data_IF_920167118886
#
_entry.id   IF_920167118886
#
_cell.length_a   1.000
_cell.length_b   1.000
_cell.length_c   1.000
_cell.angle_alpha   90.00
_cell.angle_beta   90.00
_cell.angle_gamma   90.00
#
_symmetry.space_group_name_H-M   'P 1'
#
loop_
_entity.id
_entity.type
_entity.pdbx_description
1 polymer ?
#
# COMPACT_ATOMS: atom_id res chain seq x y z
N UNK A 1 20.73 4.79 -35.05
CA UNK A 1 21.29 5.45 -33.77
C UNK A 1 21.82 4.05 -33.59
N UNK A 2 23.55 4.07 -33.29
CA UNK A 2 24.10 2.89 -32.78
C UNK A 2 23.35 2.25 -31.24
N UNK A 3 23.82 0.88 -30.89
CA UNK A 3 23.18 0.64 -29.90
C UNK A 3 23.98 1.30 -28.53
N UNK A 4 25.43 1.38 -28.57
CA UNK A 4 25.81 2.17 -27.55
C UNK A 4 25.34 3.70 -27.08
N UNK A 5 24.93 4.67 -28.37
CA UNK A 5 24.31 5.61 -28.45
C UNK A 5 23.01 5.31 -27.45
N UNK A 6 22.50 4.25 -28.02
CA UNK A 6 21.12 4.44 -27.30
C UNK A 6 21.09 3.66 -25.92
N UNK A 7 21.78 3.33 -25.36
CA UNK A 7 22.32 3.10 -23.82
C UNK A 7 22.64 4.20 -23.56
N UNK A 8 23.71 5.07 -23.98
CA UNK A 8 24.03 5.98 -23.06
C UNK A 8 22.52 7.52 -23.29
N UNK A 9 22.13 7.48 -24.19
CA UNK A 9 20.98 8.43 -24.17
C UNK A 9 19.83 8.01 -23.37
N UNK A 10 19.37 6.33 -22.88
CA UNK A 10 18.44 5.98 -21.92
C UNK A 10 19.23 6.33 -20.93
N UNK A 11 20.27 6.13 -20.53
CA UNK A 11 21.05 6.45 -18.98
C UNK A 11 20.85 7.47 -18.78
N UNK A 12 21.31 8.66 -19.93
CA UNK A 12 20.71 10.03 -19.59
C UNK A 12 19.28 10.44 -19.18
N UNK A 13 17.97 9.99 -19.94
CA UNK A 13 17.06 10.29 -19.84
C UNK A 13 16.59 9.38 -18.30
N UNK A 14 16.92 8.46 -17.46
CA UNK A 14 16.82 7.88 -16.45
C UNK A 14 17.39 8.49 -15.53
N UNK A 15 18.63 9.34 -15.65
CA UNK A 15 19.22 10.06 -14.82
C UNK A 15 18.28 11.18 -14.33
N UNK A 16 17.97 12.27 -15.77
CA UNK A 16 16.85 13.49 -15.33
C UNK A 16 15.82 12.78 -14.84
N UNK A 17 15.83 11.86 -15.23
CA UNK A 17 14.11 11.44 -14.72
C UNK A 17 13.96 11.76 -12.59
N UNK A 18 15.08 10.66 -12.13
CA UNK A 18 15.71 10.56 -10.98
C UNK A 18 15.39 12.32 -10.47
N UNK A 19 16.45 13.31 -11.67
CA UNK A 19 17.20 14.43 -11.03
C UNK A 19 15.61 15.26 -10.49
N UNK A 20 15.08 15.18 -11.52
CA UNK A 20 13.52 15.81 -11.52
C UNK A 20 12.41 15.66 -10.84
N UNK A 21 12.69 14.40 -10.48
CA UNK A 21 11.80 13.40 -9.16
C UNK A 21 10.50 12.87 -9.43
N UNK A 22 10.83 12.55 -11.29
CA UNK A 22 9.74 12.03 -12.03
C UNK A 22 9.67 10.87 -11.62
N UNK A 23 7.71 10.17 -12.24
CA UNK A 23 7.76 9.02 -11.86
C UNK A 23 7.42 8.20 -12.83
N UNK A 24 7.41 8.80 -14.30
CA UNK A 24 7.71 7.93 -15.39
C UNK A 24 8.42 8.74 -16.95
N UNK A 25 8.68 7.65 -17.46
CA UNK A 25 10.10 8.23 -18.55
C UNK A 25 8.18 7.59 -19.98
N UNK A 26 8.40 8.19 -20.76
CA UNK A 26 7.46 7.78 -22.06
C UNK A 26 8.35 7.75 -23.05
N UNK A 27 8.73 6.71 -23.53
CA UNK A 27 9.34 6.78 -25.09
C UNK A 27 8.49 5.99 -26.20
N UNK A 28 8.29 6.98 -26.87
CA UNK A 28 7.42 6.55 -28.43
C UNK A 28 7.38 7.21 -29.85
N UNK A 29 7.47 6.64 -31.00
CA UNK A 29 7.53 6.89 -32.06
C UNK A 29 6.35 8.13 -32.33
N UNK A 30 7.20 9.80 -32.92
CA UNK A 30 6.32 10.57 -33.47
C UNK A 30 6.24 11.57 -31.79
N UNK A 31 6.52 11.36 -30.49
CA UNK A 31 6.87 12.00 -30.11
C UNK A 31 8.39 12.24 -29.32
N UNK A 32 8.53 13.16 -28.86
CA UNK A 32 10.03 13.65 -27.91
C UNK A 32 9.84 12.71 -26.60
N UNK A 33 11.22 11.81 -25.82
CA UNK A 33 11.29 11.48 -24.76
C UNK A 33 10.79 12.83 -24.19
N UNK A 34 9.59 11.85 -22.95
CA UNK A 34 9.33 12.74 -22.14
C UNK A 34 9.03 12.13 -20.92
N UNK A 35 9.34 13.06 -19.75
CA UNK A 35 9.06 12.57 -18.21
C UNK A 35 7.59 13.31 -17.55
N UNK A 36 7.20 12.78 -16.90
CA UNK A 36 6.01 12.87 -16.01
C UNK A 36 6.89 13.85 -14.68
N UNK A 37 6.08 14.99 -14.12
CA UNK A 37 6.66 15.13 -13.17
C UNK A 37 5.05 15.71 -12.57
N UNK A 38 5.11 15.83 -11.44
CA UNK A 38 3.88 16.17 -10.57
C UNK A 38 2.57 16.08 -11.18
N UNK A 39 2.32 15.11 -12.03
CA UNK A 39 1.11 14.30 -12.76
C UNK A 39 0.93 15.41 -14.16
N UNK A 40 1.85 16.24 -14.88
CA UNK A 40 2.61 16.53 -16.07
C UNK A 40 3.37 16.16 -16.83
N UNK A 41 3.30 15.88 -18.60
CA UNK A 41 4.13 15.03 -19.02
C UNK A 41 5.28 16.44 -19.48
N UNK A 42 6.43 16.40 -19.32
CA UNK A 42 7.55 17.24 -19.60
C UNK A 42 8.12 16.74 -20.83
N UNK A 43 8.44 17.21 -21.79
CA UNK A 43 9.32 17.01 -22.93
C UNK A 43 10.63 16.96 -22.77
N UNK A 44 11.71 16.11 -23.06
CA UNK A 44 13.06 16.14 -22.79
C UNK A 44 13.84 16.75 -24.05
N UNK A 45 13.49 17.23 -24.97
CA UNK A 45 13.90 17.35 -26.24
C UNK A 45 12.99 17.97 -27.06
N UNK A 46 13.17 19.02 -28.03
CA UNK A 46 12.82 19.19 -29.19
C UNK A 46 12.23 18.28 -30.42
N UNK A 47 13.26 17.08 -30.47
CA UNK A 47 13.30 16.48 -30.67
C UNK A 47 12.29 15.26 -31.26
N UNK A 48 11.19 14.89 -31.85
CA UNK A 48 10.75 13.70 -31.92
C UNK A 48 11.49 12.65 -32.22
N UNK A 49 10.89 11.52 -31.80
CA UNK A 49 11.91 10.22 -31.67
C UNK A 49 11.15 9.31 -33.52
N UNK A 50 12.55 8.94 -34.26
CA UNK A 50 11.68 8.13 -35.59
C UNK A 50 11.11 6.85 -34.94
N UNK A 51 10.43 5.59 -35.53
CA UNK A 51 10.08 4.53 -35.37
C UNK A 51 11.39 4.01 -34.89
N UNK A 52 12.52 3.97 -35.85
CA UNK A 52 13.74 3.20 -34.95
C UNK A 52 14.18 3.33 -34.41
N UNK A 53 14.25 5.37 -34.03
CA UNK A 53 14.72 5.23 -32.90
C UNK A 53 13.94 5.03 -31.49
N UNK A 54 13.18 4.94 -30.96
CA UNK A 54 12.50 4.69 -30.28
C UNK A 54 12.67 3.16 -30.58
N UNK A 55 12.56 2.46 -31.22
CA UNK A 55 12.77 0.70 -30.87
C UNK A 55 13.91 0.69 -31.08
N UNK A 56 15.25 1.66 -31.04
CA UNK A 56 16.66 0.89 -30.32
C UNK A 56 16.89 1.64 -29.08
N UNK A 57 16.35 2.39 -28.93
CA UNK A 57 15.80 3.18 -27.23
C UNK A 57 15.58 1.82 -26.79
N UNK A 58 14.34 1.77 -26.77
CA UNK A 58 13.79 0.37 -26.61
C UNK A 58 14.57 -1.23 -26.15
N UNK A 59 14.81 -1.28 -26.98
CA UNK A 59 15.93 -2.62 -27.08
C UNK A 59 17.18 -2.42 -26.39
N UNK A 60 17.49 -1.30 -26.59
CA UNK A 60 18.59 -1.46 -25.58
C UNK A 60 19.03 -1.29 -24.18
N UNK A 61 17.91 -1.35 -24.04
CA UNK A 61 17.63 -2.07 -22.06
C UNK A 61 17.31 -2.84 -22.10
N UNK A 62 16.77 -4.24 -23.09
CA UNK A 62 16.83 -5.18 -22.99
C UNK A 62 17.72 -6.58 -23.34
N UNK A 63 17.39 -7.85 -22.25
CA UNK A 63 18.64 -8.50 -22.21
C UNK A 63 17.81 -9.77 -23.73
N UNK A 64 18.54 -10.62 -23.77
CA UNK A 64 18.15 -11.61 -24.61
C UNK A 64 17.00 -11.70 -24.26
N UNK A 65 16.70 -12.63 -23.48
CA UNK A 65 15.45 -13.28 -23.00
C UNK A 65 14.16 -12.32 -23.40
N UNK A 66 14.55 -11.11 -22.76
CA UNK A 66 13.54 -10.21 -22.88
C UNK A 66 13.49 -9.76 -24.67
N UNK A 67 14.53 -9.67 -25.14
CA UNK A 67 14.10 -9.26 -26.77
C UNK A 67 13.27 -10.54 -27.49
N UNK A 68 13.45 -11.52 -27.09
CA UNK A 68 13.23 -13.22 -27.87
C UNK A 68 11.26 -12.91 -27.13
N UNK A 69 11.30 -12.75 -25.84
CA UNK A 69 9.58 -12.48 -25.47
C UNK A 69 9.05 -11.35 -25.83
N UNK A 70 9.56 -10.44 -25.70
CA UNK A 70 8.78 -9.29 -26.81
C UNK A 70 8.63 -9.41 -27.90
N UNK A 71 9.71 -10.22 -28.64
CA UNK A 71 9.75 -10.35 -30.39
C UNK A 71 8.30 -11.72 -30.32
N UNK A 72 8.28 -12.43 -29.28
CA UNK A 72 6.79 -13.55 -29.80
C UNK A 72 5.36 -12.78 -29.20
N UNK A 73 5.27 -11.81 -28.21
CA UNK A 73 4.47 -11.42 -27.04
C UNK A 73 3.77 -10.39 -27.83
N UNK A 74 4.92 -9.27 -28.40
CA UNK A 74 4.52 -7.97 -28.37
C UNK A 74 4.67 -6.78 -27.23
N UNK A 75 4.61 -8.13 -25.82
CA UNK A 75 4.69 -7.00 -24.68
C UNK A 75 6.18 -7.82 -23.84
N UNK A 76 6.68 -6.40 -23.16
CA UNK A 76 7.66 -7.36 -22.26
C UNK A 76 7.48 -6.38 -20.99
N UNK A 77 7.38 -7.00 -19.49
CA UNK A 77 7.55 -6.42 -18.05
C UNK A 77 8.92 -6.70 -17.47
N UNK A 78 9.74 -5.64 -17.32
CA UNK A 78 10.70 -6.09 -16.43
C UNK A 78 11.86 -5.04 -15.91
N UNK A 79 12.68 -5.32 -14.91
CA UNK A 79 13.13 -4.10 -13.87
C UNK A 79 14.90 -4.26 -14.65
N UNK A 80 15.14 -2.75 -14.91
CA UNK A 80 16.39 -2.28 -14.42
C UNK A 80 16.70 -1.57 -13.63
N UNK A 81 18.73 -1.95 -13.12
CA UNK A 81 19.11 -1.18 -12.18
C UNK A 81 20.41 -0.75 -12.62
N UNK A 82 20.30 0.34 -13.41
CA UNK A 82 21.26 1.15 -14.07
C UNK A 82 22.67 1.31 -12.62
N UNK A 83 23.99 1.27 -12.76
CA UNK A 83 24.34 1.57 -11.27
C UNK A 83 24.83 3.22 -11.06
N UNK A 84 24.69 3.32 -10.07
CA UNK A 84 24.71 4.58 -10.06
C UNK A 84 23.32 5.85 -10.02
N UNK A 85 22.34 5.26 -10.69
CA UNK A 85 21.12 6.19 -11.15
C UNK A 85 20.12 5.44 -10.55
N UNK A 86 19.29 4.48 -10.40
CA UNK A 86 18.51 4.00 -9.68
C UNK A 86 18.38 2.56 -9.99
N UNK A 87 16.91 2.43 -9.74
CA UNK A 87 15.93 0.87 -10.33
C UNK A 87 14.30 1.53 -10.76
N UNK A 88 13.91 1.00 -12.18
CA UNK A 88 13.17 1.28 -12.52
C UNK A 88 12.46 -0.08 -13.07
N UNK A 89 10.85 -0.02 -13.62
CA UNK A 89 10.02 -0.78 -14.15
C UNK A 89 9.90 -0.22 -15.38
N UNK A 90 10.11 -1.37 -16.17
CA UNK A 90 10.17 -1.34 -17.73
C UNK A 90 8.59 -2.23 -18.58
N UNK A 91 7.88 -1.01 -18.80
CA UNK A 91 6.47 -1.92 -19.57
C UNK A 91 7.17 -1.00 -21.30
N UNK A 92 7.60 -2.34 -21.96
CA UNK A 92 7.47 -2.54 -23.16
C UNK A 92 6.21 -3.19 -24.13
N UNK A 93 6.05 -2.65 -25.01
CA UNK A 93 4.93 -2.93 -26.06
C UNK A 93 4.90 -2.25 -27.18
N UNK A 94 4.15 -2.98 -28.28
CA UNK A 94 4.15 -2.59 -29.39
C UNK A 94 2.34 -1.72 -29.69
N UNK A 95 2.40 -0.65 -30.49
CA UNK A 95 1.02 0.20 -30.82
C UNK A 95 0.94 0.59 -31.62
N UNK A 96 -0.22 0.34 -32.88
CA UNK A 96 0.03 0.58 -34.28
C UNK A 96 0.94 0.35 -34.48
N UNK A 97 1.73 -0.99 -34.93
CA UNK A 97 3.06 -1.37 -35.33
C UNK A 97 4.26 -0.85 -34.95
N UNK A 98 4.33 0.52 -33.89
CA UNK A 98 5.13 1.20 -33.25
C UNK A 98 5.92 0.23 -32.18
N UNK A 99 7.03 0.05 -31.43
CA UNK A 99 7.44 0.11 -30.22
C UNK A 99 7.47 0.87 -29.65
N UNK A 100 6.71 1.12 -28.33
CA UNK A 100 7.33 2.37 -27.12
C UNK A 100 7.14 1.62 -25.99
N UNK A 101 7.96 2.17 -25.19
CA UNK A 101 7.85 1.74 -23.91
C UNK A 101 7.29 2.92 -22.34
N UNK A 102 7.02 2.49 -21.33
CA UNK A 102 6.90 3.61 -19.89
C UNK A 102 7.81 2.85 -18.84
N UNK A 103 8.38 3.99 -18.24
CA UNK A 103 9.76 3.45 -17.57
C UNK A 103 9.66 3.83 -16.29
N UNK A 104 8.71 3.59 -15.43
CA UNK A 104 8.41 4.20 -14.02
C UNK A 104 9.89 3.84 -12.48
N UNK A 105 9.87 4.58 -11.83
CA UNK A 105 11.12 5.00 -10.85
C UNK A 105 10.45 4.13 -9.89
N UNK A 106 11.06 2.90 -9.36
CA UNK A 106 11.01 3.00 -8.43
C UNK A 106 11.73 3.39 -7.16
N UNK A 107 11.13 4.00 -6.20
CA UNK A 107 11.79 4.74 -4.83
C UNK A 107 12.65 3.85 -4.25
N UNK A 108 13.98 4.70 -4.41
CA UNK A 108 15.24 3.98 -3.05
C UNK A 108 14.99 4.34 -2.18
N UNK A 109 14.27 5.39 -1.57
CA UNK A 109 14.23 6.01 -0.05
C UNK A 109 12.55 5.33 0.52
N UNK A 110 13.04 4.45 1.49
CA UNK A 110 12.16 4.12 1.97
C UNK A 110 11.65 5.41 3.67
N UNK A 111 10.68 5.51 3.67
CA UNK A 111 10.58 6.54 4.70
C UNK A 111 10.15 5.39 5.88
N UNK A 112 10.67 6.39 7.23
CA UNK A 112 10.13 5.54 8.45
C UNK A 112 8.81 5.33 9.25
N UNK A 113 8.36 4.58 10.10
CA UNK A 113 6.90 4.97 10.69
C UNK A 113 6.98 6.17 11.09
N UNK A 114 8.23 6.99 11.88
CA UNK A 114 7.91 8.32 12.48
C UNK A 114 7.84 9.46 11.45
N UNK A 115 8.52 9.21 10.15
CA UNK A 115 8.28 9.98 8.90
C UNK A 115 6.98 10.55 8.60
N UNK A 116 6.14 8.54 8.35
CA UNK A 116 4.69 8.89 8.15
C UNK A 116 4.01 9.13 8.69
N UNK A 117 4.05 9.42 10.51
CA UNK A 117 3.38 9.79 11.56
C UNK A 117 2.10 8.14 11.48
N UNK A 118 2.58 7.33 11.23
CA UNK A 118 2.39 5.83 11.43
C UNK A 118 2.03 5.00 12.83
N UNK A 119 1.03 4.43 13.29
CA UNK A 119 0.85 4.24 14.93
C UNK A 119 2.12 3.54 15.26
N UNK A 120 2.37 3.63 17.01
CA UNK A 120 3.73 3.15 17.35
C UNK A 120 3.41 1.60 17.33
N UNK A 121 2.39 1.37 17.29
CA UNK A 121 2.16 -0.33 17.66
C UNK A 121 2.32 -1.20 16.49
N UNK A 122 2.42 -0.31 15.43
CA UNK A 122 3.20 -1.15 14.18
C UNK A 122 4.45 -1.77 14.50
N UNK A 123 5.21 -1.19 15.05
CA UNK A 123 6.44 -1.39 15.35
C UNK A 123 6.90 -2.70 16.36
N UNK A 124 5.47 -2.82 17.61
CA UNK A 124 5.18 -4.11 18.25
C UNK A 124 4.81 -5.77 17.22
N UNK A 125 4.01 -5.09 16.42
CA UNK A 125 3.59 -6.14 15.32
C UNK A 125 4.78 -6.63 14.78
N UNK A 126 5.63 -6.05 13.91
CA UNK A 126 6.46 -6.28 13.51
C UNK A 126 7.91 -7.10 13.67
N UNK A 127 7.86 -6.90 15.29
CA UNK A 127 9.07 -7.19 16.22
C UNK A 127 8.23 -8.58 16.69
N UNK A 128 7.25 -9.02 16.02
CA UNK A 128 6.22 -10.28 16.98
C UNK A 128 7.60 -11.71 15.92
N UNK A 129 7.63 -12.55 16.72
CA UNK A 129 8.57 -13.73 16.41
C UNK A 129 7.82 -14.52 15.93
N UNK A 130 6.12 -15.32 15.37
CA UNK A 130 5.69 -15.78 14.48
C UNK A 130 4.28 -14.91 14.35
N UNK A 131 3.35 -15.75 12.86
CA UNK A 131 1.67 -15.55 12.93
C UNK A 131 2.11 -14.26 11.69
N UNK A 132 0.87 -14.50 11.15
CA UNK A 132 0.01 -13.92 9.97
C UNK A 132 -0.05 -12.32 10.62
N UNK A 133 0.81 -11.21 9.48
CA UNK A 133 -0.06 -9.72 9.66
C UNK A 133 0.01 -9.74 8.37
N UNK A 134 -1.96 -9.00 7.79
CA UNK A 134 -2.01 -8.69 6.82
C UNK A 134 -2.29 -7.70 6.55
N UNK A 135 -1.73 -6.58 5.68
CA UNK A 135 -2.07 -4.98 5.35
C UNK A 135 -3.31 -4.73 4.26
N UNK A 136 -4.45 -4.28 4.66
CA UNK A 136 -5.11 -3.99 3.68
C UNK A 136 -5.18 -2.47 3.12
N UNK A 137 -6.20 -2.82 1.68
CA UNK A 137 -6.60 -1.22 1.52
C UNK A 137 -6.59 -1.60 0.11
N UNK A 138 -7.30 -0.42 -0.74
CA UNK A 138 -7.58 -0.48 -1.81
C UNK A 138 -5.90 -0.04 -2.67
N UNK A 139 -6.75 0.09 -4.22
CA UNK A 139 -5.07 0.87 -4.58
C UNK A 139 -4.31 1.46 -4.75
N UNK A 140 -3.02 2.01 -4.76
CA UNK A 140 -3.06 3.61 -4.10
C UNK A 140 -3.09 3.99 -2.54
N UNK A 141 -3.35 2.92 -1.43
CA UNK A 141 -3.37 3.17 -0.62
C UNK A 141 -2.78 3.53 0.56
N UNK A 142 -0.99 3.04 -0.19
CA UNK A 142 0.20 3.36 0.83
C UNK A 142 0.53 1.84 1.34
N UNK A 143 0.22 0.79 1.26
CA UNK A 143 0.18 -0.73 1.78
C UNK A 143 1.77 -1.14 1.90
N UNK A 144 2.30 -0.99 0.67
CA UNK A 144 3.76 -1.43 0.36
C UNK A 144 4.37 -0.01 0.92
N UNK A 145 4.10 1.01 0.63
CA UNK A 145 5.10 1.83 1.77
C UNK A 145 5.13 1.85 3.12
N UNK A 146 4.29 1.33 4.06
CA UNK A 146 3.89 1.27 5.56
C UNK A 146 4.61 -0.49 5.70
N UNK A 147 4.35 -1.38 4.90
CA UNK A 147 4.97 -2.18 5.39
C UNK A 147 6.27 -2.19 4.17
N UNK A 148 7.14 -1.80 3.63
CA UNK A 148 8.90 -1.20 4.17
C UNK A 148 9.07 -0.59 5.03
N UNK A 149 8.14 0.58 5.40
CA UNK A 149 8.29 1.13 6.62
C UNK A 149 9.04 0.28 7.74
N UNK A 150 7.98 -0.63 7.90
CA UNK A 150 7.83 -2.24 9.06
C UNK A 150 9.16 -3.34 8.98
N UNK A 151 9.08 -3.32 7.51
CA UNK A 151 10.54 -4.65 7.37
C UNK A 151 11.80 -3.55 7.39
N UNK A 152 12.05 -2.42 7.03
CA UNK A 152 13.22 -1.62 7.36
C UNK A 152 13.76 -1.30 8.98
N UNK A 153 12.56 -1.33 9.64
CA UNK A 153 12.33 -0.93 11.28
C UNK A 153 12.56 -2.20 11.47
N UNK A 154 12.74 -3.76 11.58
CA UNK A 154 12.99 -4.87 11.76
C UNK A 154 14.47 -4.96 11.07
N UNK A 155 14.61 -4.68 10.14
CA UNK A 155 16.07 -4.91 9.68
C UNK A 155 17.40 -3.95 10.23
N UNK A 156 16.53 -2.53 10.90
CA UNK A 156 17.61 -1.99 12.23
C UNK A 156 17.89 -2.75 13.24
N UNK A 157 16.74 -2.95 13.57
CA UNK A 157 16.61 -3.87 15.29
C UNK A 157 16.73 -4.96 15.63
N UNK A 158 16.48 -6.05 14.19
CA UNK A 158 17.09 -7.31 14.63
C UNK A 158 18.19 -8.11 13.76
N UNK A 159 18.63 -9.40 14.21
CA UNK A 159 19.52 -10.04 13.18
C UNK A 159 18.50 -11.23 12.21
N UNK A 160 18.53 -11.39 11.18
CA UNK A 160 17.86 -12.93 10.32
C UNK A 160 17.89 -12.28 9.11
N UNK A 161 16.97 -13.27 8.64
CA UNK A 161 16.92 -13.30 6.78
C UNK A 161 15.57 -12.75 6.93
N UNK A 162 14.89 -11.74 5.83
CA UNK A 162 14.11 -11.55 5.77
C UNK A 162 13.79 -11.91 4.30
N UNK A 163 12.74 -12.59 3.57
CA UNK A 163 12.59 -12.84 2.42
C UNK A 163 11.43 -11.89 1.92
N UNK A 164 11.16 -11.59 0.71
CA UNK A 164 10.80 -10.69 0.10
C UNK A 164 10.11 -11.74 -1.62
N UNK A 165 8.78 -12.26 -1.82
CA UNK A 165 8.10 -12.30 -3.04
C UNK A 165 7.44 -11.60 -2.98
N UNK A 166 7.68 -10.67 -4.47
CA UNK A 166 6.80 -9.71 -5.02
C UNK A 166 6.72 -9.73 -6.69
N UNK A 167 5.38 -9.29 -6.32
CA UNK A 167 5.28 -9.00 -8.42
C UNK A 167 4.50 -7.43 -8.60
N UNK A 168 5.43 -6.62 -8.72
CA UNK A 168 7.11 -6.36 -8.16
C UNK A 168 7.30 -6.42 -7.37
N UNK A 169 8.59 -6.22 -7.05
CA UNK A 169 9.47 -5.06 -5.99
C UNK A 169 9.21 -4.16 -5.99
N UNK A 170 8.71 -3.58 -5.20
CA UNK A 170 7.80 -2.03 -4.49
C UNK A 170 9.29 -0.93 -3.65
N UNK A 171 10.01 -1.49 -3.68
CA UNK A 171 11.54 -1.10 -2.70
C UNK A 171 12.85 -2.08 -2.35
N UNK A 172 13.33 -1.65 -2.38
CA UNK A 172 14.61 -2.61 -2.25
C UNK A 172 15.48 -1.70 -1.11
N UNK A 173 15.04 -3.32 0.12
CA UNK A 173 15.92 -3.11 1.19
C UNK A 173 17.72 -3.25 1.03
N UNK A 174 18.16 -2.05 1.77
CA UNK A 174 19.73 -2.57 2.09
C UNK A 174 19.85 -3.80 3.28
N UNK A 175 20.96 -4.39 3.01
CA UNK A 175 21.36 -5.38 4.10
C UNK A 175 21.28 -3.97 5.78
N UNK A 176 20.93 -4.54 6.76
CA UNK A 176 21.32 -3.89 7.89
C UNK A 176 21.88 -4.49 9.61
N UNK A 177 20.97 -4.76 9.81
CA UNK A 177 20.70 -6.18 10.95
C UNK A 177 20.64 -7.74 10.06
N UNK A 178 19.58 -7.35 9.46
CA UNK A 178 18.97 -8.52 8.20
C UNK A 178 19.70 -8.80 7.46
N UNK A 179 19.68 -10.28 6.71
CA UNK A 179 20.12 -10.31 5.18
C UNK A 179 18.64 -10.27 4.74
N UNK A 180 18.65 -9.73 3.91
CA UNK A 180 17.16 -9.54 2.78
C UNK A 180 17.28 -10.09 1.54
N UNK A 181 16.28 -10.75 1.23
CA UNK A 181 16.57 -11.58 0.02
C UNK A 181 15.44 -11.01 -1.08
N UNK A 182 15.47 -10.51 -2.30
CA UNK A 182 14.02 -10.09 -2.77
C UNK A 182 13.79 -10.76 -3.92
N UNK A 183 12.77 -11.36 -3.77
CA UNK A 183 12.51 -12.89 -5.32
C UNK A 183 11.39 -11.87 -5.81
N UNK A 184 11.65 -11.03 -7.08
CA UNK A 184 10.44 -10.53 -8.01
C UNK A 184 10.01 -11.50 -8.90
N UNK A 185 8.73 -12.13 -9.03
CA UNK A 185 8.10 -12.81 -10.04
C UNK A 185 8.28 -12.48 -11.27
N UNK A 186 8.41 -13.36 -12.10
CA UNK A 186 9.16 -13.28 -13.55
C UNK A 186 10.58 -12.80 -13.94
N UNK A 187 11.47 -12.24 -12.98
CA UNK A 187 12.78 -12.07 -12.86
C UNK A 187 13.70 -13.09 -12.28
N UNK A 188 13.65 -12.73 -10.52
CA UNK A 188 13.97 -13.50 -10.34
C UNK A 188 13.53 -14.99 -9.64
N UNK A 189 12.54 -15.51 -10.01
CA UNK A 189 11.69 -16.41 -9.72
C UNK A 189 10.44 -16.61 -10.88
N UNK A 190 10.13 -17.70 -11.68
CA UNK A 190 9.20 -18.30 -12.78
C UNK A 190 7.86 -17.72 -12.28
N UNK A 191 7.53 -18.30 -11.38
CA UNK A 191 6.50 -18.31 -10.44
C UNK A 191 6.67 -18.12 -8.97
N UNK A 192 5.15 -17.42 -8.31
CA UNK A 192 4.68 -17.37 -7.16
C UNK A 192 4.63 -18.43 -6.41
N UNK A 193 3.94 -20.02 -7.00
CA UNK A 193 4.57 -21.07 -6.90
C UNK A 193 5.62 -21.58 -6.61
N UNK A 194 6.82 -21.45 -7.35
CA UNK A 194 7.88 -21.89 -7.24
C UNK A 194 8.81 -20.82 -6.36
N UNK A 195 8.53 -19.81 -6.29
CA UNK A 195 8.99 -18.67 -4.95
C UNK A 195 8.56 -19.26 -3.94
N UNK A 196 7.20 -19.32 -3.29
CA UNK A 196 6.80 -19.89 -1.97
C UNK A 196 7.25 -21.24 -1.69
N UNK A 197 7.18 -22.21 -2.58
CA UNK A 197 7.48 -23.81 -2.31
C UNK A 197 8.97 -23.58 -1.60
N UNK A 198 9.67 -22.76 -2.37
CA UNK A 198 11.55 -23.03 -2.05
C UNK A 198 11.45 -22.56 -0.57
N UNK A 199 10.85 -21.27 -0.52
CA UNK A 199 10.95 -20.43 0.44
C UNK A 199 11.50 -20.43 2.15
N UNK A 200 10.87 -21.75 2.43
CA UNK A 200 11.32 -22.26 3.66
C UNK A 200 12.90 -22.81 4.06
N UNK A 201 13.39 -23.49 2.82
CA UNK A 201 14.49 -23.95 2.51
C UNK A 201 15.65 -22.91 2.36
N UNK A 202 15.04 -21.38 2.07
CA UNK A 202 16.37 -20.99 2.28
C UNK A 202 16.34 -19.97 3.69
N UNK A 203 16.41 -20.81 5.26
CA UNK A 203 16.04 -20.42 6.30
C UNK A 203 15.78 -18.77 6.28
N UNK A 204 14.61 -18.53 6.35
CA UNK A 204 13.95 -16.94 6.61
C UNK A 204 13.42 -17.12 8.27
N UNK A 205 13.37 -15.89 8.57
CA UNK A 205 12.87 -15.62 9.70
C UNK A 205 11.42 -14.26 9.94
N UNK A 206 11.50 -14.19 8.60
CA UNK A 206 10.07 -13.42 8.15
C UNK A 206 10.26 -13.29 6.90
N UNK A 207 9.06 -13.53 6.12
CA UNK A 207 8.69 -14.18 4.78
C UNK A 207 7.47 -12.65 4.63
N UNK A 208 7.94 -11.88 3.83
CA UNK A 208 6.93 -11.02 2.82
C UNK A 208 6.44 -11.30 1.42
N UNK A 209 4.86 -11.10 1.61
CA UNK A 209 4.09 -11.93 0.26
C UNK A 209 3.58 -10.76 -0.05
N UNK A 210 4.24 -10.21 -1.49
CA UNK A 210 3.51 -9.19 -1.41
C UNK A 210 1.92 -8.78 -1.61
N UNK A 211 1.72 -9.99 -2.34
CA UNK A 211 0.05 -10.08 -2.37
C UNK A 211 -0.93 -11.58 -2.47
N UNK A 212 -1.75 -11.67 -1.42
CA UNK A 212 -2.59 -12.33 -1.85
C UNK A 212 -3.57 -12.56 -2.46
N UNK A 213 -3.60 -13.49 -3.50
CA UNK A 213 -4.55 -12.99 -4.34
C UNK A 213 -5.88 -14.39 -4.64
N UNK A 214 -5.22 -15.71 -4.38
CA UNK A 214 -5.64 -17.14 -4.43
C UNK A 214 -5.84 -17.99 -2.76
N UNK A 215 -6.32 -18.90 -3.25
CA UNK A 215 -6.33 -19.66 -1.92
C UNK A 215 -4.84 -20.44 -2.16
N UNK A 216 -4.27 -20.71 -2.89
CA UNK A 216 -2.80 -21.28 -2.79
C UNK A 216 -1.82 -20.29 -2.33
N UNK A 217 -1.55 -19.05 -2.93
CA UNK A 217 -0.61 -18.34 -1.61
C UNK A 217 -1.44 -17.99 -0.38
N UNK A 218 -2.43 -17.70 0.04
CA UNK A 218 -2.96 -18.25 1.37
C UNK A 218 -2.78 -19.27 2.20
N UNK A 219 -2.48 -19.98 1.66
CA UNK A 219 -2.57 -21.64 2.22
C UNK A 219 -0.84 -21.40 2.52
N UNK A 220 -0.14 -20.76 1.92
CA UNK A 220 1.33 -20.99 1.96
C UNK A 220 1.56 -20.33 3.49
N UNK A 221 1.16 -19.02 3.21
CA UNK A 221 1.31 -17.68 4.13
C UNK A 221 0.48 -18.30 5.93
N UNK A 222 -0.14 -19.32 5.55
CA UNK A 222 -0.78 -19.94 7.12
C UNK A 222 0.12 -20.96 7.29
N UNK A 223 0.86 -21.95 6.42
CA UNK A 223 1.77 -22.73 6.40
C UNK A 223 2.79 -21.99 7.20
N UNK A 224 3.64 -21.17 6.66
CA UNK A 224 4.69 -19.88 7.02
C UNK A 224 4.48 -19.65 8.18
N UNK A 225 3.20 -19.29 9.18
CA UNK A 225 2.56 -18.88 10.28
C UNK A 225 3.03 -19.94 11.24
N UNK A 226 2.00 -20.92 10.88
CA UNK A 226 2.20 -22.22 11.74
C UNK A 226 3.64 -22.84 11.80
N UNK A 227 4.32 -22.54 11.06
CA UNK A 227 6.00 -23.23 11.20
C UNK A 227 7.09 -22.67 11.91
N UNK A 228 6.58 -21.29 12.45
CA UNK A 228 6.56 -20.38 13.68
C UNK A 228 7.71 -19.56 12.82
N UNK A 229 7.12 -19.04 11.45
CA UNK A 229 7.72 -17.73 10.54
C UNK A 229 6.78 -16.36 10.82
N UNK A 230 7.35 -15.30 11.11
CA UNK A 230 6.74 -13.53 10.89
C UNK A 230 6.60 -14.14 9.38
N UNK A 231 4.89 -13.62 8.81
CA UNK A 231 4.43 -13.58 7.85
C UNK A 231 4.26 -12.15 7.52
N UNK A 232 4.43 -11.48 6.78
CA UNK A 232 3.70 -9.90 6.32
C UNK A 232 3.04 -10.18 4.72
N UNK A 233 2.07 -9.79 4.80
CA UNK A 233 1.38 -10.29 3.32
C UNK A 233 0.57 -8.80 3.41
N UNK A 234 -0.27 -8.43 1.73
CA UNK A 234 -1.08 -7.47 1.34
C UNK A 234 -1.91 -8.19 1.20
N UNK A 235 -3.79 -7.66 1.29
CA UNK A 235 -4.79 -8.20 0.58
C UNK A 235 -5.20 -7.14 0.32
N UNK A 236 -6.25 -6.98 -0.75
CA UNK A 236 -7.02 -6.03 -1.22
C UNK A 236 -8.25 -6.54 -0.29
N UNK A 237 -8.75 -4.90 0.76
CA UNK A 237 -10.04 -5.08 0.99
C UNK A 237 -9.83 -3.79 1.85
N UNK A 238 -11.02 -3.55 2.25
CA UNK A 238 -11.19 -1.89 2.48
C UNK A 238 -11.32 -2.09 4.61
N UNK A 239 -11.76 -3.07 4.99
CA UNK A 239 -11.48 -3.37 6.22
C UNK A 239 -10.98 -4.87 6.73
N UNK A 240 -10.76 -5.21 8.52
CA UNK A 240 -10.39 -5.95 8.69
C UNK A 240 -11.60 -6.96 8.80
N UNK A 241 -12.87 -7.02 8.43
CA UNK A 241 -14.05 -7.57 8.46
C UNK A 241 -13.77 -8.31 7.67
N UNK A 242 -13.88 -7.05 6.31
CA UNK A 242 -14.34 -7.47 4.37
C UNK A 242 -12.52 -8.71 4.39
N UNK A 243 -11.29 -8.31 4.73
CA UNK A 243 -10.43 -8.69 4.53
C UNK A 243 -10.50 -10.60 4.79
N UNK A 244 -11.06 -10.74 6.49
CA UNK A 244 -11.28 -12.11 6.44
C UNK A 244 -12.38 -12.80 5.52
N UNK A 245 -13.58 -12.04 5.39
CA UNK A 245 -14.61 -12.17 4.44
C UNK A 245 -13.84 -12.96 3.16
N UNK A 246 -12.97 -12.10 2.76
CA UNK A 246 -12.27 -12.24 1.31
C UNK A 246 -11.16 -13.51 1.56
N UNK A 247 -10.73 -14.25 3.01
CA UNK A 247 -9.68 -14.70 2.64
C UNK A 247 -10.65 -16.15 2.85
N UNK A 248 -12.15 -15.91 3.40
CA UNK A 248 -12.79 -16.84 3.47
C UNK A 248 -13.41 -17.45 2.60
N UNK A 249 -13.78 -16.50 1.46
CA UNK A 249 -14.16 -16.87 -0.05
C UNK A 249 -12.61 -17.58 -1.19
N UNK A 250 -11.43 -17.65 -0.14
CA UNK A 250 -10.91 -18.85 -1.37
C UNK A 250 -10.96 -19.56 -1.03
N UNK A 251 -11.58 -20.16 -0.15
CA UNK A 251 -11.74 -21.87 -0.12
C UNK A 251 -12.76 -22.29 -0.06
N UNK A 252 -13.34 -23.21 -0.76
CA UNK A 252 -14.69 -24.13 -0.61
C UNK A 252 -14.77 -24.26 0.96
N UNK A 253 -16.31 -24.60 0.88
CA UNK A 253 -17.34 -24.39 1.92
C UNK A 253 -16.80 -25.44 3.27
N UNK A 254 -16.16 -27.14 2.58
CA UNK A 254 -15.79 -28.01 3.16
C UNK A 254 -14.20 -27.86 3.47
N UNK A 255 -13.72 -26.44 3.82
CA UNK A 255 -12.51 -25.81 4.22
C UNK A 255 -12.49 -25.55 4.61
N UNK A 256 -13.70 -24.38 5.12
CA UNK A 256 -13.98 -23.33 5.92
C UNK A 256 -13.74 -23.58 7.82
N UNK A 257 -14.43 -24.43 8.24
CA UNK A 257 -14.03 -25.31 9.53
C UNK A 257 -12.28 -24.82 10.02
N UNK A 258 -11.77 -26.25 9.33
CA UNK A 258 -10.42 -25.92 9.29
C UNK A 258 -9.47 -24.38 9.01
N UNK A 259 -10.37 -23.89 8.05
CA UNK A 259 -9.57 -22.18 7.79
C UNK A 259 -9.68 -21.69 8.80
N UNK A 260 -11.13 -21.40 9.22
CA UNK A 260 -11.43 -20.62 10.50
C UNK A 260 -10.87 -20.97 11.53
N UNK A 261 -10.12 -21.88 12.29
CA UNK A 261 -9.22 -22.00 13.15
C UNK A 261 -7.72 -22.13 13.17
N UNK A 262 -7.69 -21.96 11.94
CA UNK A 262 -5.81 -21.72 11.27
C UNK A 262 -5.94 -20.46 11.35
N UNK A 263 -7.13 -19.52 10.54
CA UNK A 263 -6.67 -18.08 10.84
C UNK A 263 -6.62 -17.56 12.43
N UNK A 264 -7.95 -18.60 13.19
CA UNK A 264 -7.90 -18.29 14.83
C UNK A 264 -6.88 -18.11 15.91
N UNK A 265 -5.67 -19.21 15.09
CA UNK A 265 -4.47 -19.32 15.94
C UNK A 265 -3.38 -18.51 15.18
N UNK A 266 -3.07 -18.20 13.85
CA UNK A 266 -2.49 -18.15 13.01
C UNK A 266 -2.22 -16.21 12.80
N UNK A 267 -3.27 -16.20 12.96
CA UNK A 267 -3.63 -14.10 12.69
C UNK A 267 -2.67 -13.73 13.67
N UNK A 268 -2.04 -12.72 13.43
CA UNK A 268 -1.71 -11.59 14.87
C UNK A 268 -2.07 -10.08 14.50
N UNK A 269 -2.36 -9.69 13.34
CA UNK A 269 -2.76 -8.55 13.27
C UNK A 269 -3.41 -8.26 11.18
N UNK A 270 -4.55 -7.83 11.52
CA UNK A 270 -5.13 -7.04 10.54
C UNK A 270 -4.68 -5.60 9.94
N UNK A 271 -4.46 -5.16 9.44
CA UNK A 271 -4.09 -3.69 9.40
C UNK A 271 -4.87 -3.09 8.10
N UNK A 272 -5.97 -2.41 8.40
CA UNK A 272 -6.40 -1.59 6.94
C UNK A 272 -6.48 0.10 7.12
N UNK A 273 -5.63 0.46 5.42
CA UNK A 273 -5.38 1.46 5.61
C UNK A 273 -6.16 2.87 4.65
N UNK A 274 -6.29 3.65 4.60
CA UNK A 274 -6.48 4.35 3.77
C UNK A 274 -5.57 6.19 3.89
N UNK A 275 -5.79 6.38 3.00
CA UNK A 275 -4.84 7.70 2.78
C UNK A 275 -5.54 9.03 2.55
N UNK A 276 -5.74 9.98 2.95
CA UNK A 276 -6.49 10.88 3.33
C UNK A 276 -6.03 12.49 3.04
N UNK A 277 -6.15 13.57 2.35
CA UNK A 277 -5.21 14.73 2.15
C UNK A 277 -5.00 15.31 3.48
N UNK A 278 -3.93 16.16 3.44
CA UNK A 278 -3.53 16.60 4.55
C UNK A 278 -4.49 17.91 4.83
N UNK A 279 -5.10 18.70 5.58
CA UNK A 279 -5.12 19.78 6.15
C UNK A 279 -4.57 20.75 5.27
N UNK A 280 -3.21 20.74 5.83
CA UNK A 280 -1.96 21.56 5.12
C UNK A 280 -2.42 21.94 3.34
N UNK A 281 -3.06 20.83 3.00
CA UNK A 281 -2.89 21.05 1.44
C UNK A 281 -1.56 19.85 0.75
N UNK A 282 -0.77 19.49 1.67
CA UNK A 282 0.53 19.26 0.97
C UNK A 282 0.58 17.41 1.24
N UNK A 283 0.32 16.66 0.74
CA UNK A 283 0.87 15.34 0.72
C UNK A 283 -1.08 14.96 1.67
N UNK A 284 -0.11 13.33 1.58
CA UNK A 284 -1.49 12.72 2.46
C UNK A 284 -0.81 11.97 3.66
N UNK A 285 -1.87 11.69 4.79
CA UNK A 285 -1.43 10.92 5.79
C UNK A 285 -2.35 9.87 6.36
N UNK A 286 -2.07 8.48 7.04
CA UNK A 286 -2.62 7.35 6.84
C UNK A 286 -3.48 7.56 8.15
N UNK A 287 -4.81 6.77 7.23
CA UNK A 287 -5.67 6.76 8.45
C UNK A 287 -5.66 5.29 8.35
N UNK A 288 -5.64 4.67 9.67
CA UNK A 288 -5.26 2.97 10.10
C UNK A 288 -6.18 2.58 10.75
N UNK A 289 -7.10 1.36 10.26
CA UNK A 289 -7.42 0.48 11.29
C UNK A 289 -7.14 -0.93 12.08
N UNK A 290 -6.82 -1.18 13.03
CA UNK A 290 -5.52 -2.30 13.39
C UNK A 290 -6.42 -2.76 14.55
N UNK A 291 -6.67 -4.24 13.93
CA UNK A 291 -7.55 -5.48 14.86
C UNK A 291 -5.63 -6.57 15.40
N UNK A 292 -5.79 -6.44 16.42
CA UNK A 292 -5.25 -7.96 17.07
C UNK A 292 -5.71 -8.69 17.48
N UNK A 293 -4.97 -9.71 16.87
CA UNK A 293 -5.82 -11.67 17.60
C UNK A 293 -5.63 -11.78 19.54
N UNK A 294 -6.97 -11.04 19.96
CA UNK A 294 -6.73 -10.74 21.12
C UNK A 294 -7.63 -12.33 21.57
N UNK A 295 -7.57 -13.17 22.87
CA UNK A 295 -8.51 -14.37 22.83
C UNK A 295 -10.00 -14.48 22.31
N UNK A 296 -10.13 -12.88 22.59
CA UNK A 296 -11.96 -13.05 21.95
C UNK A 296 -11.92 -12.56 20.75
N UNK A 297 -11.28 -12.00 20.02
CA UNK A 297 -10.87 -11.85 18.68
C UNK A 297 -10.95 -13.22 17.97
N UNK A 298 -9.85 -13.93 18.62
CA UNK A 298 -9.50 -15.47 18.30
C UNK A 298 -10.68 -16.67 18.27
N UNK A 299 -11.39 -16.21 19.53
CA UNK A 299 -12.62 -16.86 19.39
C UNK A 299 -14.05 -16.70 18.06
N UNK A 300 -13.98 -15.33 17.81
CA UNK A 300 -14.94 -14.71 17.03
C UNK A 300 -14.45 -15.36 16.01
N UNK A 301 -13.24 -15.46 15.30
CA UNK A 301 -12.50 -15.99 14.32
C UNK A 301 -12.93 -17.07 14.18
N UNK A 302 -12.60 -18.06 15.02
CA UNK A 302 -13.00 -19.23 15.50
C UNK A 302 -14.89 -19.98 15.07
N UNK A 303 -15.55 -19.02 15.28
CA UNK A 303 -16.80 -19.50 15.24
C UNK A 303 -17.22 -18.41 14.03
N UNK A 304 -16.94 -17.80 13.52
CA UNK A 304 -17.12 -17.54 12.29
C UNK A 304 -18.28 -15.97 12.24
N UNK A 305 -17.49 -15.77 13.96
CA UNK A 305 -18.60 -14.38 13.77
C UNK A 305 -18.18 -13.35 13.61
N UNK A 306 -17.37 -13.03 12.09
CA UNK A 306 -16.69 -11.89 11.89
C UNK A 306 -17.44 -10.56 11.99
N UNK A 307 -18.53 -10.41 11.91
CA UNK A 307 -19.74 -9.12 12.14
C UNK A 307 -18.76 -8.52 13.23
N UNK A 308 -18.79 -8.99 14.50
CA UNK A 308 -18.85 -8.90 15.99
C UNK A 308 -17.39 -8.33 16.11
N UNK A 309 -16.41 -8.56 15.75
CA UNK A 309 -14.77 -8.07 15.48
C UNK A 309 -14.71 -6.88 15.70
N UNK A 310 -15.44 -5.73 14.94
CA UNK A 310 -15.25 -4.47 14.48
C UNK A 310 -15.80 -3.74 16.39
N UNK A 311 -16.88 -4.48 17.09
CA UNK A 311 -17.27 -4.08 18.04
C UNK A 311 -16.51 -4.06 19.10
N UNK A 312 -15.80 -5.46 19.14
CA UNK A 312 -14.51 -5.77 20.50
C UNK A 312 -13.47 -4.78 19.64
N UNK A 313 -12.87 -4.38 18.63
CA UNK A 313 -11.90 -3.60 18.28
C UNK A 313 -11.95 -2.27 18.70
N UNK A 314 -13.49 -1.43 19.03
CA UNK A 314 -13.61 0.08 19.10
C UNK A 314 -13.97 0.07 21.12
N UNK A 315 -14.01 -1.16 21.19
CA UNK A 315 -13.49 -1.19 22.68
C UNK A 315 -12.63 -1.59 23.46
N UNK A 316 -11.07 -1.65 22.28
CA UNK A 316 -9.94 -2.68 23.03
C UNK A 316 -8.97 -1.35 22.62
N UNK A 317 -9.48 -0.34 22.32
CA UNK A 317 -8.31 0.97 22.08
C UNK A 317 -6.86 0.97 22.88
N UNK A 318 -6.91 0.40 24.30
CA UNK A 318 -5.85 0.65 24.91
C UNK A 318 -5.04 -1.10 24.77
N UNK A 319 -5.02 -1.84 24.04
CA UNK A 319 -4.77 -2.81 23.48
C UNK A 319 -3.91 -2.30 22.57
N UNK A 320 -4.22 -1.30 21.75
CA UNK A 320 -3.79 -0.86 20.10
C UNK A 320 -4.86 -1.02 19.13
N UNK A 321 -5.48 -1.36 19.45
CA UNK A 321 -6.78 -1.55 18.63
C UNK A 321 -7.49 -0.23 18.09
N UNK A 322 -7.74 -0.54 16.42
CA UNK A 322 -8.19 1.05 16.25
C UNK A 322 -9.25 0.73 15.43
N UNK A 323 -10.08 1.63 15.40
CA UNK A 323 -11.29 1.01 14.45
C UNK A 323 -10.98 2.79 13.50
N UNK A 324 -11.22 2.58 11.98
CA UNK A 324 -11.21 3.74 11.11
C UNK A 324 -11.96 5.41 11.57
N UNK A 325 -12.65 5.27 12.24
CA UNK A 325 -13.27 5.97 12.83
C UNK A 325 -12.89 6.70 13.93
N UNK A 326 -12.50 5.96 15.12
CA UNK A 326 -10.84 6.35 15.95
C UNK A 326 -10.03 7.08 15.29
N UNK A 327 -9.73 6.42 14.37
CA UNK A 327 -8.12 6.99 13.48
C UNK A 327 -8.08 8.02 12.66
N UNK A 328 -9.78 8.31 12.20
CA UNK A 328 -10.04 9.33 11.46
C UNK A 328 -10.39 10.65 12.79
N UNK A 329 -11.11 10.64 13.94
CA UNK A 329 -11.20 11.77 14.90
C UNK A 329 -10.10 11.96 15.49
N UNK A 330 -8.82 10.98 15.82
CA UNK A 330 -7.52 11.28 16.49
C UNK A 330 -6.49 12.27 15.00
N UNK A 331 -6.36 12.17 14.06
CA UNK A 331 -6.24 12.57 12.77
C UNK A 331 -6.55 14.00 12.64
N UNK A 332 -8.05 13.91 12.64
CA UNK A 332 -8.72 15.57 12.91
C UNK A 332 -8.07 16.11 14.16
N UNK A 333 -8.52 15.61 15.62
CA UNK A 333 -8.18 16.06 16.86
C UNK A 333 -6.46 16.62 16.85
N UNK A 334 -5.85 16.01 15.97
CA UNK A 334 -4.13 16.50 15.93
C UNK A 334 -4.21 17.55 14.84
N UNK A 335 -5.21 17.92 14.26
CA UNK A 335 -4.98 19.00 12.87
C UNK A 335 -4.28 18.30 11.53
N UNK A 336 -4.26 17.49 11.93
CA UNK A 336 -3.49 16.38 10.47
C UNK A 336 -4.37 16.74 9.17
N UNK A 337 -5.67 16.45 9.56
CA UNK A 337 -7.01 16.29 8.19
C UNK A 337 -8.46 17.33 8.61
N UNK A 338 -9.04 17.84 7.69
CA UNK A 338 -10.13 18.34 8.03
C UNK A 338 -11.19 17.64 8.02
N UNK A 339 -12.27 18.52 8.97
CA UNK A 339 -13.50 17.98 9.38
C UNK A 339 -14.30 17.32 7.97
N UNK A 340 -13.97 17.78 7.28
CA UNK A 340 -15.27 17.64 5.78
C UNK A 340 -14.23 15.96 5.41
N UNK A 341 -13.11 16.01 5.62
CA UNK A 341 -12.39 14.79 4.98
C UNK A 341 -12.15 13.68 6.15
N UNK A 342 -12.22 13.81 7.46
CA UNK A 342 -12.80 13.04 8.30
C UNK A 342 -14.04 12.32 8.03
N UNK A 343 -15.64 13.10 7.88
CA UNK A 343 -16.70 12.88 7.22
C UNK A 343 -16.76 11.96 6.16
N UNK A 344 -16.14 12.44 5.56
CA UNK A 344 -16.27 11.59 4.25
C UNK A 344 -15.87 10.53 4.09
N UNK A 345 -14.51 9.88 4.65
CA UNK A 345 -13.97 8.66 4.88
C UNK A 345 -14.55 8.04 6.07
N UNK A 346 -15.15 8.49 6.86
CA UNK A 346 -15.51 7.85 8.17
C UNK A 346 -16.57 6.21 7.66
N UNK A 347 -16.27 5.21 8.34
CA UNK A 347 -17.56 4.05 8.38
C UNK A 347 -18.72 4.70 8.83
N UNK A 348 -18.99 5.56 9.73
CA UNK A 348 -20.24 6.07 10.59
C UNK A 348 -20.24 7.40 10.27
N UNK A 349 -20.16 8.05 9.40
CA UNK A 349 -20.28 9.55 9.33
C UNK A 349 -21.21 10.48 10.78
N UNK A 350 -21.97 9.75 11.45
CA UNK A 350 -22.79 9.86 12.53
C UNK A 350 -22.08 10.30 13.73
N UNK A 351 -21.55 8.94 13.87
CA UNK A 351 -20.21 8.63 15.06
C UNK A 351 -19.53 9.15 15.25
N UNK A 352 -18.79 9.62 14.37
CA UNK A 352 -17.81 10.36 14.04
C UNK A 352 -18.06 12.05 14.11
N UNK A 353 -19.29 12.55 13.65
CA UNK A 353 -19.64 13.86 13.86
C UNK A 353 -20.30 13.82 15.34
N UNK A 354 -21.15 12.74 16.38
CA UNK A 354 -21.46 12.87 17.29
C UNK A 354 -20.11 13.67 17.94
N UNK A 355 -18.91 12.19 17.79
CA UNK A 355 -17.84 12.37 18.89
C UNK A 355 -17.60 13.94 18.83
N UNK A 356 -17.00 13.96 17.68
CA UNK A 356 -15.86 15.43 17.25
C UNK A 356 -16.84 16.33 17.93
N UNK A 357 -18.51 16.41 18.00
CA UNK A 357 -19.11 17.53 18.67
C UNK A 357 -18.85 17.38 20.13
N UNK A 358 -18.68 16.52 20.73
CA UNK A 358 -18.66 16.08 22.16
C UNK A 358 -17.16 16.34 22.85
N UNK A 359 -16.15 15.50 22.05
CA UNK A 359 -14.92 15.21 22.44
C UNK A 359 -13.95 15.98 22.04
N UNK A 360 -14.33 17.09 20.79
CA UNK A 360 -12.92 17.65 20.55
C UNK A 360 -12.97 18.57 21.24
N UNK A 361 -11.24 19.44 21.52
CA UNK A 361 -11.21 20.48 21.70
C UNK A 361 -10.44 21.57 21.00
N UNK A 362 -10.99 21.56 19.58
CA UNK A 362 -10.47 21.89 18.24
C UNK A 362 -12.21 22.63 18.34
N UNK A 363 -11.39 24.10 18.04
CA UNK A 363 -12.87 25.19 18.10
C UNK A 363 -13.32 24.99 16.58
N UNK A 364 -14.57 24.43 16.93
CA UNK A 364 -15.13 23.99 15.00
C UNK A 364 -15.69 24.97 14.81
N UNK A 365 -15.75 25.91 13.51
CA UNK A 365 -16.38 26.36 13.13
C UNK A 365 -18.07 26.33 12.84
N UNK A 366 -18.32 25.41 13.22
CA UNK A 366 -19.91 24.63 13.11
C UNK A 366 -20.78 25.11 14.13
N UNK A 367 -20.33 26.02 15.33
CA UNK A 367 -21.00 27.16 16.65
C UNK A 367 -21.64 27.88 16.50
N UNK A 368 -21.18 28.36 14.11
CA UNK A 368 -21.80 29.68 13.80
C UNK A 368 -23.20 29.01 13.41
N UNK A 369 -23.14 28.14 12.44
CA UNK A 369 -24.08 27.87 11.52
C UNK A 369 -25.73 26.74 12.12
N UNK A 370 -25.28 26.19 13.34
CA UNK A 370 -26.46 25.57 13.76
C UNK A 370 -26.93 26.81 15.02
N UNK A 371 -26.44 27.64 15.34
CA UNK A 371 -26.64 28.68 16.27
C UNK A 371 -27.61 29.73 15.64
N UNK A 372 -27.52 30.42 14.33
CA UNK A 372 -28.37 31.19 13.98
C UNK A 372 -29.43 30.34 13.29
N UNK A 373 -29.74 29.08 13.13
CA UNK A 373 -30.97 28.87 13.05
C UNK A 373 -32.44 28.43 13.71
N UNK A 374 -31.78 28.55 14.99
CA UNK A 374 -32.97 28.43 16.33
C UNK A 374 -33.19 30.03 16.68
N UNK A 375 -33.68 30.94 15.67
CA UNK A 375 -34.23 32.06 16.63
C UNK A 375 -35.88 31.55 16.56
N UNK A 376 -35.72 31.66 18.45
CA UNK A 376 -37.38 31.33 18.54
C UNK A 376 -37.98 33.16 18.45
N UNK A 377 -38.85 33.21 17.21
CA UNK A 377 -39.76 34.47 17.11
C UNK A 377 -40.29 34.61 18.34
N UNK A 378 -40.07 35.69 18.68
CA UNK A 378 -40.37 36.29 20.01
C UNK A 378 -42.31 36.93 19.53
N UNK A 379 -42.93 36.42 19.14
CA UNK A 379 -44.70 36.94 19.20
C UNK A 379 -44.30 38.40 20.20
N UNK A 380 -44.09 39.39 19.02
CA UNK A 380 -45.02 40.65 19.89
C UNK A 380 -46.26 40.48 19.62
N UNK A 381 -46.55 40.52 21.30
CA UNK A 381 -47.98 40.97 21.67
C UNK A 381 -48.18 42.21 21.76
N UNK A 382 -48.95 42.60 20.84
CA UNK A 382 -49.10 43.99 20.96
C UNK A 382 -50.38 44.36 21.37
N UNK A 383 -50.70 45.05 22.59
CA UNK A 383 -51.22 45.29 23.40
C UNK A 383 -51.58 46.29 23.60
N UNK A 384 -53.05 46.16 22.57
CA UNK A 384 -54.23 47.58 22.23
C UNK A 384 -55.47 46.97 22.76
N UNK A 385 -55.40 47.23 24.72
CA UNK A 385 -56.75 47.52 25.26
C UNK A 385 -57.26 49.30 25.22
N UNK A 386 -57.84 49.33 23.95
CA UNK A 386 -58.61 50.97 24.15
C UNK A 386 -59.82 51.19 23.66
N UNK A 387 -60.95 51.10 24.65
CA UNK A 387 -62.02 51.95 24.80
C UNK A 387 -63.45 51.44 24.06
#
# INVERSE_FOLDING_TARGET
MEREQAIKLMQDLLKRLVERKGSDLFITAGFPPAIKVDGEIRPQSERVLTPEQAATLVRSIMNDKQTKEFDSTKECNFAIAPVGIGRFRVSAFVQQGLIGCVVRTINAKIPTLEEMVLPPILKDIVMTKRGLVIVVGGTGSGKSTSLAAMVNYRNEKTRGHIITIEDPVEYVHNHKGCVITHREVGVDTETWHMALKNTLRQAPDVILIGEIRDRETMEYGIQFAETGHLVLATLHANSANQALDRVINFFPEERREQLLMDLSLNIRSLISQRLIPRESGAGRIAAMEIMLNSPLISDLIFKGEVAAIKEVMAKSNRMGMKTFDQSLFELYEAGLISYEDALRNADSKNEVRLRIKLESKRETRLSDEAGNSLRIMEEEIDGTIGR
#
